data_IF_648101443291
#
_entry.id   IF_648101443291
#
_cell.length_a   1.000
_cell.length_b   1.000
_cell.length_c   1.000
_cell.angle_alpha   90.00
_cell.angle_beta   90.00
_cell.angle_gamma   90.00
#
_symmetry.space_group_name_H-M   'P 1'
#
loop_
_entity.id
_entity.type
_entity.pdbx_description
1 polymer ?
#
# COMPACT_ATOMS: atom_id res chain seq x y z
N UNK A 1 17.52 12.61 12.58
CA UNK A 1 16.84 13.42 11.72
C UNK A 1 15.67 13.30 11.57
N UNK A 2 14.42 13.60 12.26
CA UNK A 2 13.34 13.71 11.57
C UNK A 2 12.64 13.54 10.34
N UNK A 3 12.48 12.52 9.69
CA UNK A 3 11.79 13.05 8.43
C UNK A 3 10.66 13.46 8.47
N UNK A 4 10.16 14.40 7.39
CA UNK A 4 8.46 14.74 7.68
C UNK A 4 7.74 14.13 8.10
N UNK A 5 6.43 13.77 8.73
CA UNK A 5 5.15 13.22 8.64
C UNK A 5 4.76 13.20 6.99
N UNK A 6 4.63 13.90 6.18
CA UNK A 6 4.11 14.13 4.85
C UNK A 6 4.78 12.81 4.17
N UNK A 7 5.82 12.84 4.43
CA UNK A 7 7.30 11.82 3.49
C UNK A 7 6.88 10.21 3.89
N UNK A 8 6.18 10.51 5.24
CA UNK A 8 5.92 8.74 5.49
C UNK A 8 4.40 8.67 4.93
N UNK A 9 4.02 9.51 4.56
CA UNK A 9 2.29 9.34 4.01
C UNK A 9 2.91 9.11 2.77
N UNK A 10 3.63 9.72 1.95
CA UNK A 10 3.74 9.55 0.19
C UNK A 10 4.27 8.24 0.59
N UNK A 11 5.12 7.53 1.13
CA UNK A 11 6.38 5.97 1.30
C UNK A 11 4.86 5.22 1.52
N UNK A 12 3.83 5.57 2.24
CA UNK A 12 2.56 4.60 2.87
C UNK A 12 1.92 4.30 1.43
N UNK A 13 1.60 4.86 0.89
CA UNK A 13 0.54 5.39 -0.91
C UNK A 13 1.12 4.66 -1.49
N UNK A 14 2.53 4.70 -1.79
CA UNK A 14 3.43 4.05 -2.62
C UNK A 14 3.47 2.94 -2.69
N UNK A 15 3.93 2.22 -0.93
CA UNK A 15 3.79 0.64 -0.87
C UNK A 15 2.30 0.06 -0.87
N UNK A 16 1.61 0.71 -0.64
CA UNK A 16 0.07 0.22 -1.44
C UNK A 16 -0.19 -0.21 -2.93
N UNK A 17 0.72 1.01 -3.38
CA UNK A 17 0.25 0.96 -4.96
C UNK A 17 1.55 0.13 -5.07
N UNK A 18 2.36 -0.23 -5.08
CA UNK A 18 4.03 -0.93 -5.45
C UNK A 18 2.96 -2.44 -5.13
N UNK A 19 2.55 -2.85 -3.80
CA UNK A 19 1.60 -4.32 -3.76
C UNK A 19 0.67 -4.56 -4.74
N UNK A 20 -0.17 -3.21 -4.93
CA UNK A 20 -1.75 -4.25 -5.95
C UNK A 20 -0.83 -4.30 -7.33
N UNK A 21 0.18 -3.49 -7.74
CA UNK A 21 0.83 -3.50 -8.73
C UNK A 21 2.16 -5.20 -9.15
N UNK A 22 2.31 -5.34 -7.85
CA UNK A 22 3.05 -6.92 -8.39
C UNK A 22 2.23 -7.87 -8.06
N UNK A 23 1.25 -7.65 -7.29
CA UNK A 23 -0.21 -8.30 -7.03
C UNK A 23 -0.88 -8.85 -8.54
N UNK A 24 -0.84 -7.37 -9.36
CA UNK A 24 -1.36 -7.69 -10.44
C UNK A 24 -0.32 -8.06 -11.49
N UNK A 25 0.95 -7.57 -11.53
CA UNK A 25 2.14 -8.37 -12.81
C UNK A 25 2.26 -10.03 -11.98
N UNK A 26 1.90 -10.13 -11.01
CA UNK A 26 2.20 -12.16 -10.50
C UNK A 26 0.68 -12.91 -11.31
N UNK A 27 -0.11 -12.09 -11.48
CA UNK A 27 -1.22 -12.89 -11.76
C UNK A 27 -1.40 -12.85 -13.22
N UNK A 28 -0.87 -12.21 -14.11
CA UNK A 28 -0.23 -11.91 -15.65
C UNK A 28 0.56 -13.12 -15.78
N UNK A 29 1.63 -13.14 -15.17
CA UNK A 29 2.31 -14.30 -15.06
C UNK A 29 2.01 -15.71 -14.97
N UNK A 30 0.31 -15.48 -14.54
CA UNK A 30 -0.06 -17.29 -14.28
C UNK A 30 0.36 -18.18 -13.45
N UNK A 31 1.20 -17.30 -12.24
CA UNK A 31 1.15 -17.89 -11.03
C UNK A 31 0.84 -18.10 -10.25
N UNK A 32 0.25 -19.33 -9.47
CA UNK A 32 -1.23 -19.84 -8.91
C UNK A 32 -0.95 -18.91 -7.58
N UNK A 33 -1.99 -18.26 -6.84
CA UNK A 33 -1.77 -17.58 -5.91
C UNK A 33 -3.26 -17.83 -5.86
N UNK A 34 -3.58 -18.40 -3.79
CA UNK A 34 -4.79 -18.36 -3.42
C UNK A 34 -5.43 -17.43 -3.55
N UNK A 35 -6.97 -17.39 -3.36
CA UNK A 35 -7.94 -16.35 -3.09
C UNK A 35 -7.76 -15.64 -2.03
N UNK A 36 -7.48 -16.26 -0.82
CA UNK A 36 -7.31 -15.83 0.47
C UNK A 36 -5.89 -14.67 0.59
N UNK A 37 -4.90 -15.39 0.41
CA UNK A 37 -3.50 -14.48 0.06
C UNK A 37 -4.17 -13.31 -1.34
N UNK A 38 -4.57 -13.31 -2.20
CA UNK A 38 -4.78 -12.13 -3.32
C UNK A 38 -5.55 -11.38 -2.35
N UNK A 39 -6.84 -12.01 -1.34
CA UNK A 39 -7.53 -10.91 -0.70
C UNK A 39 -6.91 -10.58 0.10
N UNK A 40 -6.25 -10.97 1.15
CA UNK A 40 -5.53 -10.39 2.12
C UNK A 40 -4.43 -9.26 1.70
N UNK A 41 -3.68 -9.47 0.82
CA UNK A 41 -3.00 -8.35 -0.10
C UNK A 41 -3.67 -6.72 -0.44
N UNK A 42 -4.97 -7.18 -1.02
CA UNK A 42 -5.65 -6.08 -1.60
C UNK A 42 -6.40 -5.53 0.16
N UNK A 43 -6.47 -6.14 0.98
CA UNK A 43 -6.80 -5.73 2.61
C UNK A 43 -5.53 -4.91 2.57
N UNK A 44 -4.79 -5.14 2.92
CA UNK A 44 -2.91 -4.55 3.39
C UNK A 44 -2.98 -3.16 2.35
N UNK A 45 -2.91 -3.85 1.21
CA UNK A 45 -3.08 -2.38 0.21
C UNK A 45 -3.63 -1.18 0.45
N UNK A 46 -4.81 -1.87 0.47
CA UNK A 46 -6.28 -0.51 1.13
C UNK A 46 -6.00 -0.15 2.52
N UNK A 47 -5.16 -0.01 3.77
CA UNK A 47 -5.01 -0.10 4.79
C UNK A 47 -3.88 0.69 4.43
N UNK A 48 -2.70 0.70 3.91
CA UNK A 48 -1.42 1.09 3.27
C UNK A 48 -1.99 2.64 3.04
N UNK A 49 -2.81 2.73 1.88
CA UNK A 49 -3.08 3.65 1.22
C UNK A 49 -4.03 4.95 2.26
N UNK A 50 -5.06 3.78 3.09
CA UNK A 50 -6.18 4.96 4.07
C UNK A 50 -4.91 5.50 5.10
N UNK A 51 -4.10 4.58 5.92
CA UNK A 51 -2.96 5.05 6.32
C UNK A 51 -2.04 6.33 6.17
N UNK A 52 -1.62 6.36 5.21
CA UNK A 52 -0.48 7.76 4.10
C UNK A 52 -1.93 8.68 3.95
N UNK A 53 -3.07 8.45 4.12
CA UNK A 53 -3.78 10.07 3.74
C UNK A 53 -3.73 10.29 5.05
N UNK A 54 -4.07 9.32 6.15
CA UNK A 54 -4.45 9.81 7.35
C UNK A 54 -2.81 10.77 8.04
N UNK A 55 -1.73 10.08 7.53
CA UNK A 55 -0.47 10.46 8.11
C UNK A 55 -0.48 11.62 7.22
N UNK A 56 -1.06 12.35 6.10
CA UNK A 56 -1.02 13.65 5.68
C UNK A 56 -1.78 14.49 5.90
N UNK A 57 -2.74 14.43 6.71
CA UNK A 57 -4.04 15.41 7.06
C UNK A 57 -2.85 15.21 8.34
N UNK A 58 -2.90 14.40 9.38
CA UNK A 58 -2.18 14.89 10.42
C UNK A 58 -1.14 15.79 10.65
N UNK A 59 -0.19 15.30 9.46
CA UNK A 59 1.31 16.19 9.34
C UNK A 59 1.18 17.08 9.03
N UNK A 60 -0.52 17.81 8.74
CA UNK A 60 -0.57 19.00 8.43
C UNK A 60 -1.20 20.04 9.51
N UNK A 61 -1.74 19.27 11.20
CA UNK A 61 -1.98 19.84 12.10
C UNK A 61 -1.07 20.45 12.74
#
# INVERSE_FOLDING_TARGET
MNLPDWFYGVASVLAGVVLLFLTWKKHQRGVREDSYSRVGKIVIALFMIAFGALLFKVGKA
#
